data_IF_887094774481
#
_entry.id   IF_887094774481
#
_cell.length_a   1.000
_cell.length_b   1.000
_cell.length_c   1.000
_cell.angle_alpha   90.00
_cell.angle_beta   90.00
_cell.angle_gamma   90.00
#
_symmetry.space_group_name_H-M   'P 1'
#
loop_
_entity.id
_entity.type
_entity.pdbx_description
1 polymer ?
#
# COMPACT_ATOMS: atom_id res chain seq x y z
N UNK A 1 -39.66 -41.20 16.01
CA UNK A 1 -38.52 -40.21 16.07
C UNK A 1 -37.71 -40.13 17.20
N UNK A 2 -38.69 -39.81 18.36
CA UNK A 2 -37.74 -40.08 19.64
C UNK A 2 -36.98 -41.14 19.77
N UNK A 3 -37.69 -42.28 19.95
CA UNK A 3 -36.77 -43.56 19.94
C UNK A 3 -35.31 -44.40 19.11
N UNK A 4 -36.20 -43.53 18.22
CA UNK A 4 -34.34 -43.40 17.66
C UNK A 4 -33.25 -42.36 17.75
N UNK A 5 -33.75 -41.04 18.13
CA UNK A 5 -32.63 -40.63 18.75
C UNK A 5 -32.00 -41.08 20.08
N UNK A 6 -32.68 -41.27 20.95
CA UNK A 6 -32.54 -42.66 22.52
C UNK A 6 -31.70 -43.15 22.05
N UNK A 7 -31.52 -43.91 20.96
CA UNK A 7 -30.76 -45.43 20.70
C UNK A 7 -29.80 -44.64 20.07
N UNK A 8 -29.64 -43.60 19.08
CA UNK A 8 -28.52 -42.87 19.20
C UNK A 8 -27.60 -42.64 20.28
N UNK A 9 -28.44 -41.64 21.09
CA UNK A 9 -27.38 -41.39 21.63
C UNK A 9 -27.26 -42.48 22.98
N UNK A 10 -27.44 -43.92 23.09
CA UNK A 10 -27.04 -44.90 23.57
C UNK A 10 -26.00 -45.14 23.01
N UNK A 11 -25.52 -45.17 21.57
CA UNK A 11 -24.93 -46.17 21.13
C UNK A 11 -23.73 -44.91 20.95
N UNK A 12 -23.46 -43.64 20.82
CA UNK A 12 -22.83 -42.79 20.57
C UNK A 12 -22.18 -42.62 22.48
N UNK A 13 -22.31 -43.08 23.35
CA UNK A 13 -22.00 -43.06 25.02
C UNK A 13 -21.03 -44.47 24.74
N UNK A 14 -21.51 -45.60 23.95
CA UNK A 14 -20.80 -46.61 24.22
C UNK A 14 -19.51 -46.83 22.98
N UNK A 15 -19.66 -45.63 21.84
CA UNK A 15 -18.48 -45.32 21.21
C UNK A 15 -17.14 -44.74 21.89
N UNK A 16 -16.19 -45.32 22.09
CA UNK A 16 -14.42 -44.57 22.40
C UNK A 16 -13.64 -44.33 21.38
N UNK A 17 -13.44 -42.78 21.33
CA UNK A 17 -12.17 -43.33 20.26
C UNK A 17 -11.32 -42.32 20.73
N UNK A 18 -10.15 -43.16 20.15
CA UNK A 18 -8.72 -42.90 21.09
C UNK A 18 -7.49 -42.35 20.30
N UNK A 19 -6.65 -41.40 20.37
CA UNK A 19 -5.76 -41.30 19.40
C UNK A 19 -4.58 -41.66 20.49
N UNK A 20 -3.94 -42.47 19.96
CA UNK A 20 -2.57 -43.12 19.90
C UNK A 20 -1.59 -42.85 19.57
N UNK A 21 -0.65 -42.07 20.22
CA UNK A 21 0.80 -41.66 19.14
C UNK A 21 1.62 -42.67 19.16
N UNK A 22 2.20 -42.22 18.09
CA UNK A 22 2.40 -40.86 16.61
C UNK A 22 1.84 -40.98 16.02
N UNK A 23 0.49 -41.81 15.20
CA UNK A 23 -0.63 -41.73 13.91
C UNK A 23 -1.56 -43.08 14.53
N UNK A 24 -2.14 -43.36 14.73
CA UNK A 24 -3.04 -45.12 15.32
C UNK A 24 -4.35 -44.08 15.83
N UNK A 25 -5.24 -44.50 15.63
CA UNK A 25 -6.94 -44.14 15.67
C UNK A 25 -7.79 -45.66 16.34
N UNK A 26 -7.63 -45.56 17.78
CA UNK A 26 -8.59 -46.91 17.76
C UNK A 26 -9.65 -46.15 18.42
N UNK A 27 -11.14 -46.88 17.96
CA UNK A 27 -12.60 -47.18 17.68
C UNK A 27 -12.75 -48.35 18.58
N UNK A 28 -13.40 -48.13 19.95
CA UNK A 28 -13.73 -49.07 20.65
C UNK A 28 -14.94 -48.64 20.71
N UNK A 29 -15.86 -50.28 20.39
CA UNK A 29 -17.67 -49.81 20.45
C UNK A 29 -17.78 -51.04 21.76
N UNK A 30 -18.78 -50.81 22.73
CA UNK A 30 -18.63 -51.85 23.66
C UNK A 30 -20.38 -52.01 23.80
N UNK A 31 -20.72 -53.52 23.72
CA UNK A 31 -22.02 -54.09 23.94
C UNK A 31 -22.11 -55.40 24.95
N UNK A 32 -23.69 -55.57 25.07
CA UNK A 32 -23.60 -56.94 25.60
C UNK A 32 -23.89 -58.02 24.97
N UNK A 33 -23.84 -57.89 23.52
CA UNK A 33 -24.09 -58.75 22.79
C UNK A 33 -22.82 -58.50 21.78
N UNK A 34 -21.77 -59.88 21.62
CA UNK A 34 -20.91 -59.73 20.93
C UNK A 34 -20.62 -59.41 19.90
N UNK A 35 -21.73 -60.01 18.96
CA UNK A 35 -22.11 -59.66 17.58
C UNK A 35 -22.32 -58.20 16.96
N UNK A 36 -23.32 -57.43 17.87
CA UNK A 36 -23.20 -56.45 17.94
C UNK A 36 -22.45 -55.62 17.64
N UNK A 37 -21.38 -55.99 18.81
CA UNK A 37 -20.02 -55.39 19.03
C UNK A 37 -18.85 -55.38 17.97
N UNK A 38 -19.14 -56.38 17.33
CA UNK A 38 -18.34 -56.85 16.21
C UNK A 38 -18.57 -55.71 15.23
N UNK A 39 -19.83 -56.29 14.55
CA UNK A 39 -20.02 -55.31 13.44
C UNK A 39 -20.70 -53.72 13.50
N UNK A 40 -20.78 -53.36 14.08
CA UNK A 40 -20.36 -51.74 14.82
C UNK A 40 -19.47 -51.51 14.48
N UNK A 41 -18.15 -52.12 15.24
CA UNK A 41 -16.59 -51.64 15.19
C UNK A 41 -16.40 -51.48 13.74
N UNK A 42 -16.64 -52.73 13.11
CA UNK A 42 -15.99 -53.16 12.14
C UNK A 42 -17.09 -52.00 10.78
N UNK A 43 -18.04 -51.80 10.75
CA UNK A 43 -18.85 -51.27 9.99
C UNK A 43 -18.26 -49.59 10.74
N UNK A 44 -18.49 -49.35 11.75
CA UNK A 44 -17.63 -47.71 11.89
C UNK A 44 -16.27 -47.23 11.59
N UNK A 45 -15.29 -48.43 11.37
CA UNK A 45 -14.07 -48.38 10.79
C UNK A 45 -14.19 -48.05 9.32
N UNK A 46 -14.68 -48.71 8.47
CA UNK A 46 -15.01 -48.31 7.30
C UNK A 46 -15.70 -47.18 6.95
N UNK A 47 -17.06 -46.83 7.74
CA UNK A 47 -17.63 -45.70 7.09
C UNK A 47 -16.72 -44.00 7.47
N UNK A 48 -15.40 -44.46 8.95
CA UNK A 48 -14.57 -43.13 8.83
C UNK A 48 -13.96 -43.58 7.97
N UNK A 49 -13.06 -44.52 7.36
CA UNK A 49 -12.32 -44.66 6.22
C UNK A 49 -12.85 -43.98 4.99
N UNK A 50 -14.28 -44.21 4.64
CA UNK A 50 -15.26 -43.68 3.43
C UNK A 50 -15.10 -42.37 3.54
N UNK A 51 -15.86 -41.64 4.83
CA UNK A 51 -15.93 -40.29 5.23
C UNK A 51 -14.96 -39.96 4.78
N UNK A 52 -13.78 -40.00 5.74
CA UNK A 52 -12.87 -39.58 5.62
C UNK A 52 -11.97 -39.43 4.46
N UNK A 53 -12.11 -40.17 3.36
CA UNK A 53 -11.78 -40.17 1.98
C UNK A 53 -12.71 -39.45 1.28
N UNK A 54 -14.06 -39.01 1.44
CA UNK A 54 -14.70 -38.58 1.10
C UNK A 54 -15.06 -36.59 1.10
N UNK A 55 -14.63 -36.52 2.43
CA UNK A 55 -13.98 -35.26 3.18
C UNK A 55 -13.03 -34.70 2.32
N UNK A 56 -12.11 -35.66 2.27
CA UNK A 56 -10.78 -34.77 1.76
C UNK A 56 -10.53 -34.38 0.05
N UNK A 57 -10.94 -35.61 -0.67
CA UNK A 57 -11.53 -35.30 -1.94
C UNK A 57 -12.36 -34.06 -2.50
N UNK A 58 -13.66 -34.29 -0.65
CA UNK A 58 -14.34 -33.00 -1.71
C UNK A 58 -13.53 -31.29 -1.10
N UNK A 59 -12.28 -31.28 0.08
CA UNK A 59 -11.62 -30.23 0.30
C UNK A 59 -10.84 -30.18 -0.48
N UNK A 60 -9.83 -31.26 -1.58
CA UNK A 60 -9.23 -30.75 -2.49
C UNK A 60 -10.04 -30.45 -3.59
N UNK A 61 -11.18 -30.44 -4.55
CA UNK A 61 -12.11 -29.97 -5.46
C UNK A 61 -12.64 -28.77 -5.03
N UNK A 62 -13.18 -28.35 -3.75
CA UNK A 62 -12.76 -26.96 -3.50
C UNK A 62 -12.06 -26.29 -3.78
N UNK A 63 -11.08 -26.60 -3.10
CA UNK A 63 -9.40 -26.03 -3.10
C UNK A 63 -9.21 -25.69 -4.85
N UNK A 64 -9.51 -26.79 -5.82
CA UNK A 64 -8.78 -26.76 -7.08
C UNK A 64 -9.69 -25.54 -7.82
N UNK A 65 -10.93 -25.72 -7.55
CA UNK A 65 -12.57 -24.61 -7.76
C UNK A 65 -12.28 -23.09 -7.76
N UNK A 66 -11.44 -22.97 -6.33
CA UNK A 66 -11.34 -21.77 -5.77
C UNK A 66 -9.97 -20.90 -7.03
N UNK A 67 -8.97 -22.00 -7.07
CA UNK A 67 -7.82 -21.48 -6.98
C UNK A 67 -7.65 -21.24 -9.02
N UNK A 68 -9.08 -22.11 -9.74
CA UNK A 68 -9.26 -22.14 -10.83
C UNK A 68 -9.73 -20.74 -11.24
N UNK A 69 -10.87 -20.26 -10.30
CA UNK A 69 -11.68 -19.08 -10.39
C UNK A 69 -10.60 -18.01 -10.12
N UNK A 70 -10.02 -17.66 -9.51
CA UNK A 70 -8.89 -16.76 -9.31
C UNK A 70 -7.78 -16.57 -10.10
N UNK A 71 -7.39 -18.23 -11.34
CA UNK A 71 -6.96 -17.85 -12.16
C UNK A 71 -7.70 -17.14 -13.12
N UNK A 72 -8.95 -17.93 -13.79
CA UNK A 72 -9.94 -16.68 -14.62
C UNK A 72 -10.02 -15.51 -14.89
N UNK A 73 -9.87 -15.25 -12.96
CA UNK A 73 -10.55 -13.37 -12.54
C UNK A 73 -8.90 -12.58 -13.19
N UNK A 74 -8.01 -13.26 -12.74
CA UNK A 74 -6.96 -12.61 -13.08
C UNK A 74 -6.10 -12.36 -14.42
N UNK A 75 -6.60 -13.66 -15.18
CA UNK A 75 -6.62 -13.95 -16.70
C UNK A 75 -6.67 -12.74 -17.03
N UNK A 76 -8.60 -12.14 -16.87
CA UNK A 76 -9.03 -10.84 -17.28
C UNK A 76 -8.47 -10.11 -17.40
N UNK A 77 -7.92 -9.79 -15.69
CA UNK A 77 -7.58 -8.67 -15.42
C UNK A 77 -5.85 -8.34 -15.79
N UNK A 78 -5.58 -9.34 -16.66
CA UNK A 78 -3.85 -9.46 -17.39
C UNK A 78 -4.55 -8.95 -18.72
N UNK A 79 -5.26 -9.45 -19.19
CA UNK A 79 -5.54 -9.11 -20.65
C UNK A 79 -6.02 -7.89 -21.05
N UNK A 80 -6.76 -7.26 -19.78
CA UNK A 80 -7.51 -5.23 -19.22
C UNK A 80 -5.83 -4.77 -19.18
N UNK A 81 -4.49 -5.55 -18.48
CA UNK A 81 -3.67 -4.49 -18.29
C UNK A 81 -2.82 -4.62 -19.48
N UNK A 82 -2.46 -5.47 -20.29
CA UNK A 82 -2.24 -6.19 -21.71
C UNK A 82 -2.54 -4.75 -22.59
N UNK A 83 -4.19 -5.05 -23.09
CA UNK A 83 -4.89 -3.74 -24.02
C UNK A 83 -4.38 -2.79 -23.54
N UNK A 84 -4.54 -2.18 -21.88
CA UNK A 84 -4.20 -0.67 -21.91
C UNK A 84 -2.81 -0.20 -22.06
N UNK A 85 -1.76 -0.94 -21.46
CA UNK A 85 -0.37 -0.88 -22.27
C UNK A 85 -0.42 -0.60 -23.23
N UNK A 86 -0.58 -1.93 -24.27
CA UNK A 86 -0.51 -1.80 -26.05
C UNK A 86 -1.64 -0.36 -26.04
N UNK A 87 -2.87 0.25 -25.76
CA UNK A 87 -3.14 1.32 -26.09
C UNK A 87 -2.50 2.33 -26.11
N UNK A 88 -1.91 2.85 -24.52
CA UNK A 88 -1.54 3.70 -24.20
C UNK A 88 -0.05 3.80 -24.72
N UNK A 89 0.98 2.43 -25.64
CA UNK A 89 2.22 3.03 -26.14
C UNK A 89 1.55 3.01 -27.52
N UNK A 90 0.67 3.08 -27.68
CA UNK A 90 0.30 3.43 -29.52
C UNK A 90 0.15 4.71 -29.63
N UNK A 91 -0.95 5.18 -28.87
CA UNK A 91 -1.00 6.79 -28.38
C UNK A 91 -0.12 7.54 -27.85
N UNK A 92 1.07 7.33 -27.19
CA UNK A 92 2.10 8.22 -26.95
C UNK A 92 3.40 7.27 -27.15
N UNK A 93 3.32 7.78 -28.39
CA UNK A 93 4.68 7.32 -29.22
C UNK A 93 5.94 8.48 -29.16
N UNK A 94 6.16 9.26 -28.41
CA UNK A 94 6.94 10.29 -28.17
C UNK A 94 7.35 9.63 -26.19
N UNK A 95 6.69 9.09 -25.90
CA UNK A 95 7.22 8.39 -24.56
C UNK A 95 7.88 7.13 -24.67
N UNK A 96 9.04 7.70 -25.13
CA UNK A 96 10.42 6.57 -25.17
C UNK A 96 11.18 7.20 -24.50
N UNK A 97 11.79 5.70 -24.16
CA UNK A 97 13.09 5.55 -23.40
C UNK A 97 14.18 6.81 -23.92
N UNK A 98 14.63 7.67 -23.61
CA UNK A 98 16.02 8.39 -24.21
C UNK A 98 15.42 9.65 -24.98
N UNK A 99 13.71 10.08 -24.89
CA UNK A 99 12.93 11.21 -25.49
C UNK A 99 13.51 12.35 -24.33
N UNK A 100 13.90 12.11 -23.11
CA UNK A 100 13.91 13.07 -21.95
C UNK A 100 14.90 13.31 -22.33
N UNK A 101 16.16 13.10 -22.79
CA UNK A 101 17.32 13.52 -22.71
C UNK A 101 17.49 14.58 -24.38
N UNK A 102 16.64 13.96 -25.08
CA UNK A 102 17.08 14.82 -26.32
C UNK A 102 16.29 15.87 -25.99
N UNK A 103 14.84 15.85 -25.21
CA UNK A 103 14.19 17.49 -25.44
C UNK A 103 14.93 17.97 -24.38
N UNK A 104 15.43 17.69 -23.35
CA UNK A 104 16.48 18.66 -22.35
C UNK A 104 17.63 18.95 -23.17
N UNK A 105 18.30 18.50 -24.08
CA UNK A 105 19.33 18.54 -24.90
C UNK A 105 18.59 20.36 -25.82
N UNK A 106 17.41 19.91 -26.71
CA UNK A 106 17.05 21.00 -27.48
C UNK A 106 16.84 21.70 -26.47
N UNK A 107 16.23 22.15 -25.76
CA UNK A 107 15.30 23.13 -24.71
C UNK A 107 16.89 24.09 -24.20
N UNK A 108 17.81 23.10 -23.91
CA UNK A 108 19.32 23.83 -23.89
C UNK A 108 20.02 24.51 -25.02
N UNK A 109 19.67 24.20 -25.89
CA UNK A 109 19.98 25.08 -27.73
C UNK A 109 19.09 26.00 -27.34
N UNK A 110 18.12 25.78 -27.35
CA UNK A 110 17.15 27.03 -27.62
C UNK A 110 17.18 28.03 -27.02
N UNK A 111 17.54 28.41 -25.66
CA UNK A 111 17.88 28.44 -24.32
C UNK A 111 19.03 29.21 -25.02
N UNK A 112 20.24 29.01 -25.05
CA UNK A 112 21.37 29.22 -25.85
C UNK A 112 21.25 30.17 -27.25
N UNK A 113 20.30 29.98 -27.92
CA UNK A 113 19.90 30.97 -29.23
C UNK A 113 19.09 32.21 -28.16
N UNK A 114 17.97 31.73 -28.34
CA UNK A 114 17.72 33.15 -27.43
C UNK A 114 18.15 33.86 -26.49
N UNK A 115 18.99 33.66 -25.95
CA UNK A 115 19.97 34.36 -25.10
C UNK A 115 21.18 35.06 -25.87
N UNK A 116 21.37 34.45 -27.09
CA UNK A 116 22.31 34.94 -28.19
C UNK A 116 21.26 35.86 -29.15
N UNK A 117 20.27 36.22 -29.24
CA UNK A 117 19.25 36.52 -29.51
C UNK A 117 18.90 37.98 -29.02
N UNK A 118 18.61 37.73 -27.80
CA UNK A 118 18.39 38.78 -26.84
C UNK A 118 19.42 39.80 -26.57
N UNK A 119 20.30 39.26 -26.39
CA UNK A 119 21.87 39.99 -26.22
C UNK A 119 22.42 40.98 -27.83
N UNK A 120 22.04 39.92 -28.86
CA UNK A 120 22.35 41.09 -30.32
C UNK A 120 21.34 42.18 -30.51
N UNK A 121 19.90 42.03 -29.81
CA UNK A 121 18.93 43.18 -29.99
C UNK A 121 19.00 43.92 -29.22
N UNK A 122 19.67 43.69 -27.80
CA UNK A 122 19.83 44.51 -26.81
C UNK A 122 20.81 45.27 -27.76
N UNK A 123 22.44 45.47 -27.75
CA UNK A 123 23.35 45.57 -28.66
C UNK A 123 23.28 46.67 -29.91
N UNK A 124 22.26 45.93 -30.43
CA UNK A 124 21.24 47.20 -31.92
C UNK A 124 20.67 48.13 -31.35
N UNK A 125 19.64 47.41 -30.33
CA UNK A 125 19.33 49.12 -30.30
C UNK A 125 19.76 50.05 -29.41
N UNK A 126 21.18 49.68 -29.00
CA UNK A 126 21.96 50.70 -27.77
C UNK A 126 22.63 51.17 -29.51
N UNK A 127 22.60 50.47 -30.40
CA UNK A 127 23.06 51.10 -31.82
C UNK A 127 22.51 51.74 -32.44
N UNK A 128 21.20 51.61 -32.51
CA UNK A 128 20.09 52.46 -33.07
C UNK A 128 19.80 53.79 -32.35
N UNK A 129 19.65 54.12 -31.06
CA UNK A 129 19.52 54.83 -29.85
C UNK A 129 21.30 56.14 -30.20
N UNK A 130 22.70 55.02 -30.75
CA UNK A 130 23.48 56.02 -30.63
C UNK A 130 23.39 56.66 -32.12
N UNK A 131 22.88 56.32 -33.13
CA UNK A 131 22.82 57.21 -34.56
C UNK A 131 21.80 57.93 -34.37
N UNK A 132 20.72 57.38 -33.42
CA UNK A 132 19.60 58.35 -33.26
C UNK A 132 19.97 60.13 -32.71
N UNK A 133 20.88 59.94 -31.47
CA UNK A 133 21.58 60.87 -30.80
C UNK A 133 22.34 61.59 -32.09
N UNK A 134 23.61 61.38 -33.03
CA UNK A 134 23.76 61.59 -33.73
C UNK A 134 23.30 62.38 -34.93
N UNK A 135 22.37 61.80 -35.20
CA UNK A 135 21.52 62.63 -36.38
C UNK A 135 20.66 63.95 -35.80
N UNK A 136 20.34 64.19 -34.83
CA UNK A 136 19.43 64.67 -33.95
C UNK A 136 20.42 65.82 -33.18
N UNK A 137 21.74 65.51 -32.50
CA UNK A 137 22.79 66.21 -31.64
C UNK A 137 23.63 67.25 -32.60
N UNK A 138 24.81 66.01 -33.25
CA UNK A 138 26.15 66.74 -34.02
C UNK A 138 26.10 67.32 -35.31
N UNK A 139 25.42 66.43 -36.22
CA UNK A 139 25.29 66.90 -37.38
C UNK A 139 24.52 68.29 -37.88
N UNK A 140 23.34 68.58 -36.78
CA UNK A 140 23.20 69.95 -36.93
C UNK A 140 23.71 70.64 -36.35
N UNK A 141 24.54 70.73 -34.96
CA UNK A 141 25.27 71.50 -35.39
C UNK A 141 26.30 72.08 -35.73
N UNK A 142 27.25 70.92 -36.35
CA UNK A 142 28.44 71.19 -36.90
C UNK A 142 28.50 72.37 -38.42
N UNK A 143 27.06 72.13 -39.44
CA UNK A 143 26.61 73.04 -40.37
C UNK A 143 26.53 74.09 -40.12
N UNK A 144 25.92 74.23 -38.81
CA UNK A 144 24.91 75.59 -38.02
C UNK A 144 25.80 76.20 -37.92
N UNK A 145 27.18 75.88 -37.03
CA UNK A 145 28.39 76.72 -36.62
C UNK A 145 29.31 76.96 -38.05
N UNK A 146 29.28 76.38 -38.56
CA UNK A 146 30.42 76.60 -40.28
C UNK A 146 30.10 77.67 -40.76
N UNK A 147 28.48 78.26 -41.25
CA UNK A 147 27.84 79.29 -41.80
C UNK A 147 27.71 80.60 -41.15
N UNK A 148 27.90 81.02 -39.83
CA UNK A 148 27.87 82.23 -38.61
C UNK A 148 29.57 82.03 -38.73
N UNK A 149 30.02 80.60 -38.43
CA UNK A 149 31.69 81.14 -38.33
C UNK A 149 32.23 81.60 -39.57
N UNK A 150 31.79 81.27 -41.11
CA UNK A 150 32.19 81.58 -41.84
C UNK A 150 31.85 83.49 -41.98
N UNK A 151 30.88 83.68 -42.03
CA UNK A 151 30.57 85.11 -41.72
C UNK A 151 31.47 85.80 -41.14
N UNK A 152 31.15 84.92 -39.87
CA UNK A 152 32.22 85.76 -38.69
C UNK A 152 33.97 85.88 -38.81
N UNK A 153 34.13 84.87 -39.95
CA UNK A 153 35.72 85.11 -40.40
C UNK A 153 35.46 86.00 -41.34
N UNK A 154 34.26 86.18 -42.56
CA UNK A 154 34.89 87.15 -43.26
C UNK A 154 34.74 88.46 -42.49
N UNK A 155 33.92 89.18 -41.56
CA UNK A 155 33.59 90.02 -40.94
C UNK A 155 35.21 90.63 -39.86
N UNK A 156 35.48 89.53 -39.35
CA UNK A 156 37.08 89.95 -39.09
C UNK A 156 38.21 89.92 -39.94
N UNK A 157 38.02 89.44 -41.08
CA UNK A 157 39.12 90.06 -42.28
C UNK A 157 38.54 91.88 -42.43
N UNK A 158 37.48 91.86 -42.63
CA UNK A 158 37.01 93.30 -43.30
C UNK A 158 37.27 94.31 -41.83
N UNK A 159 37.11 93.67 -40.90
CA UNK A 159 37.63 94.58 -39.22
C UNK A 159 39.14 95.07 -39.59
N UNK A 160 39.86 94.10 -39.73
CA UNK A 160 41.30 94.09 -39.85
C UNK A 160 41.81 95.01 -41.19
N UNK A 161 41.08 95.13 -42.16
CA UNK A 161 41.26 96.07 -43.24
C UNK A 161 40.33 97.63 -43.05
N UNK A 162 39.47 97.57 -42.15
CA UNK A 162 38.77 98.64 -41.41
C UNK A 162 39.65 99.41 -40.83
N UNK A 163 40.75 98.62 -39.97
CA UNK A 163 41.45 99.15 -38.89
C UNK A 163 42.79 99.31 -39.73
N UNK A 164 43.11 98.91 -40.40
CA UNK A 164 44.36 99.15 -41.64
C UNK A 164 43.98 100.75 -41.78
N UNK A 165 42.56 101.17 -42.74
CA UNK A 165 42.35 101.74 -43.67
C UNK A 165 42.27 103.31 -42.52
N UNK A 166 41.94 102.96 -41.69
CA UNK A 166 41.72 104.21 -40.06
C UNK A 166 42.75 105.28 -39.75
N UNK A 167 43.83 103.94 -39.82
CA UNK A 167 45.44 104.71 -39.60
C UNK A 167 45.94 105.84 -40.52
N UNK A 168 45.11 105.51 -42.02
CA UNK A 168 46.01 106.63 -42.56
C UNK A 168 44.34 107.57 -43.27
N UNK A 169 43.60 107.14 -43.05
CA UNK A 169 42.32 107.81 -43.49
C UNK A 169 41.18 108.13 -42.40
N UNK A 170 40.88 109.44 -42.82
CA UNK A 170 39.20 109.79 -42.05
C UNK A 170 38.06 109.31 -41.68
N UNK A 171 37.45 109.19 -40.84
CA UNK A 171 35.72 108.32 -40.85
C UNK A 171 34.57 108.39 -42.37
N UNK A 172 35.15 109.51 -42.85
CA UNK A 172 34.40 110.74 -44.00
C UNK A 172 34.78 109.41 -44.91
N UNK A 173 35.82 108.81 -45.52
CA UNK A 173 36.86 108.38 -46.75
C UNK A 173 35.62 107.05 -47.32
N UNK A 174 35.58 107.42 -48.72
CA UNK A 174 34.43 106.65 -49.15
C UNK A 174 34.67 104.39 -49.06
N UNK A 175 36.21 104.40 -49.01
CA UNK A 175 36.55 102.99 -48.56
C UNK A 175 36.13 102.37 -47.49
N UNK A 176 36.35 103.23 -46.53
CA UNK A 176 36.09 103.07 -44.75
C UNK A 176 34.62 102.69 -44.77
N UNK A 177 33.51 103.58 -45.85
CA UNK A 177 31.96 103.71 -45.51
C UNK A 177 31.90 102.32 -46.37
N UNK A 178 33.05 102.02 -47.31
CA UNK A 178 31.90 101.20 -47.99
C UNK A 178 32.22 99.51 -47.11
N UNK A 179 33.30 99.30 -46.50
CA UNK A 179 33.63 98.40 -45.79
C UNK A 179 32.67 98.49 -44.66
N UNK A 180 32.38 99.55 -43.63
CA UNK A 180 31.64 99.38 -42.73
C UNK A 180 30.27 99.01 -43.18
N UNK A 181 29.76 99.53 -44.48
CA UNK A 181 28.49 98.94 -44.80
C UNK A 181 28.28 97.41 -45.09
N UNK A 182 29.17 96.89 -45.81
CA UNK A 182 29.93 95.46 -46.09
C UNK A 182 29.62 94.47 -44.38
N UNK A 183 30.61 95.00 -43.54
CA UNK A 183 30.32 94.35 -42.31
C UNK A 183 29.00 94.63 -41.53
N UNK A 184 28.47 95.22 -42.27
CA UNK A 184 27.10 95.67 -41.39
C UNK A 184 25.93 94.62 -42.39
N UNK A 185 26.17 94.77 -43.28
CA UNK A 185 25.34 93.50 -44.25
C UNK A 185 25.55 92.38 -44.21
N UNK A 186 26.80 92.09 -43.43
CA UNK A 186 27.39 90.17 -43.18
C UNK A 186 26.48 90.68 -41.47
N UNK A 187 26.43 91.59 -40.74
CA UNK A 187 25.72 91.17 -39.30
C UNK A 187 24.63 91.12 -39.73
N UNK A 188 24.16 92.00 -40.52
CA UNK A 188 22.51 91.71 -40.45
C UNK A 188 21.85 90.30 -41.62
N UNK A 189 22.87 90.05 -42.22
CA UNK A 189 23.07 88.97 -42.81
C UNK A 189 22.89 87.54 -41.46
N UNK A 190 24.36 87.42 -39.98
CA UNK A 190 23.91 86.59 -39.39
C UNK A 190 22.71 86.80 -38.37
N UNK A 191 22.12 87.99 -37.97
CA UNK A 191 21.16 88.18 -37.47
C UNK A 191 19.67 88.09 -38.09
N UNK A 192 19.54 88.07 -39.50
CA UNK A 192 18.61 87.58 -40.15
C UNK A 192 18.43 85.98 -40.31
N UNK A 193 19.86 85.26 -40.34
CA UNK A 193 19.85 84.04 -40.45
C UNK A 193 19.58 83.54 -38.69
N UNK A 194 20.02 83.70 -37.64
CA UNK A 194 19.89 83.65 -36.14
C UNK A 194 18.28 83.35 -35.97
N UNK A 195 17.22 84.49 -36.42
CA UNK A 195 16.32 85.14 -36.26
C UNK A 195 15.14 83.58 -37.37
N UNK A 196 15.95 83.75 -38.33
CA UNK A 196 14.85 82.35 -39.06
C UNK A 196 15.21 81.49 -38.48
N UNK A 197 16.29 80.53 -38.16
CA UNK A 197 16.28 79.62 -37.06
C UNK A 197 15.65 79.24 -36.07
N UNK A 198 15.72 80.60 -34.94
CA UNK A 198 14.77 80.12 -33.78
C UNK A 198 13.15 80.51 -34.32
N UNK A 199 12.67 80.86 -35.20
CA UNK A 199 11.30 80.93 -35.88
C UNK A 199 10.77 79.49 -37.03
N UNK A 200 11.75 78.91 -36.67
CA UNK A 200 11.59 77.78 -37.10
C UNK A 200 12.27 76.15 -36.53
N UNK A 201 12.72 76.85 -35.57
CA UNK A 201 13.31 76.07 -34.13
C UNK A 201 11.64 75.87 -33.41
N UNK A 202 11.66 77.29 -32.85
CA UNK A 202 10.13 77.43 -32.63
C UNK A 202 8.97 76.41 -33.31
N UNK A 203 8.45 76.77 -34.50
CA UNK A 203 7.17 76.07 -35.55
C UNK A 203 7.81 74.35 -34.88
N UNK A 204 9.17 73.66 -35.05
CA UNK A 204 9.34 72.95 -35.21
C UNK A 204 9.35 72.26 -33.24
N UNK A 205 9.41 72.75 -32.62
CA UNK A 205 8.83 72.51 -31.21
C UNK A 205 7.92 72.15 -30.86
N UNK A 206 6.79 73.39 -31.51
CA UNK A 206 5.62 73.30 -31.50
C UNK A 206 5.03 72.08 -32.32
N UNK A 207 5.60 71.29 -33.08
CA UNK A 207 5.35 69.90 -33.94
C UNK A 207 5.84 68.88 -33.35
N UNK A 208 6.76 68.92 -32.47
CA UNK A 208 7.11 68.10 -31.86
C UNK A 208 8.25 67.54 -32.84
N UNK A 209 8.46 68.10 -33.19
CA UNK A 209 9.82 67.88 -34.15
C UNK A 209 11.58 68.88 -34.43
N UNK A 210 12.59 68.26 -34.22
CA UNK A 210 13.77 68.23 -33.80
C UNK A 210 13.75 69.38 -35.45
N UNK A 211 14.46 71.05 -35.13
CA UNK A 211 14.50 71.41 -36.63
C UNK A 211 15.66 71.03 -36.83
N UNK A 212 15.75 70.63 -38.19
CA UNK A 212 17.16 70.12 -38.79
C UNK A 212 16.80 71.29 -40.42
N UNK A 213 17.91 71.65 -40.31
CA UNK A 213 18.36 72.81 -41.60
C UNK A 213 18.70 71.30 -42.55
N UNK A 214 17.09 72.16 -43.77
CA UNK A 214 17.19 71.17 -45.29
C UNK A 214 18.63 71.43 -46.19
N UNK A 215 19.38 71.58 -45.54
CA UNK A 215 21.47 71.68 -45.92
C UNK A 215 21.84 70.49 -45.68
N UNK A 216 21.41 70.40 -44.47
CA UNK A 216 21.84 69.22 -43.46
C UNK A 216 21.54 68.13 -43.80
N UNK A 217 20.05 67.97 -44.34
CA UNK A 217 19.29 66.94 -44.74
C UNK A 217 19.99 66.35 -45.84
N UNK A 218 20.44 67.28 -46.70
CA UNK A 218 21.00 66.76 -48.22
C UNK A 218 22.46 66.53 -47.50
N UNK A 219 23.52 67.02 -46.65
CA UNK A 219 24.51 66.28 -46.50
C UNK A 219 24.89 64.36 -46.45
N UNK A 220 25.89 64.63 -47.01
CA UNK A 220 26.21 63.36 -47.73
C UNK A 220 26.63 62.01 -46.32
N UNK A 221 26.82 62.79 -45.07
CA UNK A 221 27.07 62.23 -43.74
C UNK A 221 25.50 62.13 -43.37
N UNK A 222 24.62 62.90 -43.15
CA UNK A 222 23.22 62.49 -42.77
C UNK A 222 22.86 61.78 -43.98
N UNK A 223 22.63 61.70 -44.99
CA UNK A 223 22.17 60.64 -45.94
C UNK A 223 22.31 59.26 -45.22
N UNK A 224 23.98 59.17 -45.35
CA UNK A 224 24.72 57.83 -44.59
C UNK A 224 23.92 57.40 -43.58
N UNK A 225 24.12 58.27 -42.40
CA UNK A 225 23.90 58.03 -40.65
C UNK A 225 22.30 57.76 -40.92
N UNK A 226 21.00 58.11 -41.87
CA UNK A 226 19.93 57.63 -41.88
C UNK A 226 19.56 56.48 -43.16
N UNK A 227 20.66 56.28 -43.66
CA UNK A 227 20.53 55.01 -44.52
C UNK A 227 20.63 53.73 -43.42
N UNK A 228 22.28 54.20 -42.36
CA UNK A 228 22.19 53.02 -41.27
C UNK A 228 21.82 53.00 -40.47
N UNK A 229 20.37 54.19 -39.64
CA UNK A 229 19.19 53.59 -38.80
C UNK A 229 18.14 52.55 -39.61
N UNK A 230 18.20 53.10 -40.73
CA UNK A 230 17.42 52.30 -41.96
C UNK A 230 17.59 50.53 -41.43
N UNK A 231 18.33 50.48 -41.68
CA UNK A 231 19.56 49.21 -41.70
C UNK A 231 19.38 48.74 -40.58
N UNK A 232 19.73 49.29 -39.42
CA UNK A 232 19.45 49.32 -37.77
C UNK A 232 18.32 48.47 -37.67
N UNK A 233 17.36 49.63 -37.83
CA UNK A 233 15.74 49.41 -37.68
C UNK A 233 15.47 48.02 -37.84
N UNK A 234 15.83 47.80 -39.91
CA UNK A 234 15.22 46.54 -39.93
C UNK A 234 15.78 45.32 -39.35
N UNK A 235 16.96 45.58 -38.92
CA UNK A 235 17.91 44.26 -38.41
C UNK A 235 17.42 43.90 -36.57
N UNK A 236 16.74 44.88 -36.27
CA UNK A 236 16.16 45.37 -34.69
C UNK A 236 14.49 44.37 -35.18
N UNK A 237 13.64 44.59 -36.20
CA UNK A 237 12.81 44.19 -36.65
C UNK A 237 12.75 42.18 -36.71
N UNK A 238 14.32 42.02 -37.61
CA UNK A 238 14.46 41.02 -37.86
C UNK A 238 14.96 40.03 -36.78
N UNK A 239 15.41 40.63 -35.78
CA UNK A 239 16.24 39.95 -34.26
C UNK A 239 14.59 39.82 -33.59
N UNK A 240 13.95 40.69 -33.40
CA UNK A 240 12.89 40.55 -32.62
C UNK A 240 11.66 39.40 -32.95
N UNK A 241 11.69 39.55 -34.57
CA UNK A 241 10.88 38.31 -34.74
C UNK A 241 11.40 37.21 -34.42
N UNK A 242 12.56 36.62 -35.13
CA UNK A 242 13.61 35.43 -34.43
C UNK A 242 13.76 35.27 -32.89
N UNK A 243 13.45 36.26 -32.21
CA UNK A 243 13.40 36.37 -30.72
C UNK A 243 12.38 35.53 -30.49
N UNK A 244 10.87 35.96 -30.81
CA UNK A 244 9.33 35.79 -30.93
C UNK A 244 9.25 34.18 -31.33
N UNK A 245 10.09 34.03 -32.58
CA UNK A 245 9.80 32.08 -32.96
C UNK A 245 10.85 31.49 -31.64
N UNK A 246 11.92 31.82 -31.30
CA UNK A 246 12.84 31.21 -30.75
C UNK A 246 12.08 30.68 -29.02
N UNK A 247 11.10 31.85 -28.59
CA UNK A 247 10.36 32.10 -27.60
C UNK A 247 9.27 31.05 -27.58
N UNK A 248 8.86 30.79 -28.54
CA UNK A 248 7.20 29.82 -29.25
C UNK A 248 8.01 28.60 -29.15
N UNK A 249 8.92 28.08 -30.49
CA UNK A 249 9.44 27.30 -30.04
C UNK A 249 9.89 26.34 -29.01
N UNK A 250 10.40 27.09 -27.83
CA UNK A 250 11.15 26.83 -26.45
C UNK A 250 9.94 26.37 -25.30
N UNK A 251 8.12 27.45 -25.84
CA UNK A 251 7.58 26.81 -24.91
C UNK A 251 6.58 25.76 -25.64
N UNK A 252 7.27 25.31 -26.64
CA UNK A 252 6.56 23.91 -27.63
C UNK A 252 6.89 22.93 -27.08
N UNK A 253 8.65 23.02 -27.13
CA UNK A 253 9.38 21.67 -26.06
C UNK A 253 9.29 21.98 -24.83
N UNK A 254 9.07 23.00 -24.01
CA UNK A 254 8.50 22.97 -22.60
C UNK A 254 7.69 21.93 -22.32
N UNK A 255 6.24 22.38 -22.89
CA UNK A 255 5.15 21.56 -22.90
C UNK A 255 5.11 19.93 -23.67
N UNK A 256 6.68 19.84 -24.38
CA UNK A 256 6.39 18.57 -25.27
C UNK A 256 7.41 17.83 -24.06
N UNK A 257 8.21 18.28 -23.13
CA UNK A 257 8.60 17.98 -22.08
C UNK A 257 7.87 17.20 -21.09
N UNK A 258 7.03 18.02 -20.64
CA UNK A 258 5.70 18.05 -19.34
C UNK A 258 4.60 16.67 -19.81
N UNK A 259 4.55 16.56 -20.96
CA UNK A 259 3.81 15.65 -21.48
C UNK A 259 4.74 14.26 -22.18
N UNK A 260 5.50 14.15 -22.39
CA UNK A 260 6.67 13.06 -22.43
C UNK A 260 7.01 13.10 -20.79
N UNK A 261 7.19 13.40 -20.22
CA UNK A 261 7.38 13.08 -18.35
C UNK A 261 6.01 12.56 -18.05
N UNK A 262 5.12 13.16 -17.83
CA UNK A 262 4.15 12.48 -17.49
C UNK A 262 3.59 11.05 -18.70
N UNK A 263 3.56 10.93 -19.57
CA UNK A 263 3.64 9.92 -20.23
C UNK A 263 4.26 8.63 -19.87
N UNK A 264 5.87 8.90 -19.44
CA UNK A 264 7.00 8.19 -19.03
C UNK A 264 6.18 7.33 -17.33
N UNK A 265 5.89 8.55 -16.66
CA UNK A 265 5.22 7.73 -15.31
C UNK A 265 4.03 7.02 -15.57
N UNK A 266 2.92 7.29 -16.49
CA UNK A 266 2.08 6.31 -16.74
C UNK A 266 2.36 5.11 -17.42
N UNK A 267 3.25 5.15 -18.21
CA UNK A 267 3.94 4.18 -18.96
C UNK A 267 4.87 3.28 -17.54
N UNK A 268 5.29 3.70 -17.08
CA UNK A 268 5.95 2.82 -15.44
C UNK A 268 4.74 2.19 -14.84
N UNK A 269 3.79 2.90 -14.19
CA UNK A 269 2.79 2.30 -13.61
C UNK A 269 2.05 1.16 -14.31
N UNK A 270 1.46 1.61 -15.39
CA UNK A 270 1.24 0.44 -16.61
C UNK A 270 1.46 -0.83 -16.77
N UNK A 271 3.06 -0.56 -16.79
CA UNK A 271 4.03 -1.79 -17.32
C UNK A 271 4.08 -2.24 -15.81
N UNK A 272 4.52 -1.60 -14.75
CA UNK A 272 3.91 -2.47 -13.38
C UNK A 272 2.81 -3.19 -13.03
N UNK A 273 1.94 -2.82 -13.25
CA UNK A 273 0.45 -3.23 -13.47
C UNK A 273 0.50 -4.48 -14.26
N UNK A 274 1.00 -4.48 -15.35
CA UNK A 274 0.99 -5.88 -16.09
C UNK A 274 1.78 -6.84 -15.62
N UNK A 275 3.34 -6.34 -14.87
CA UNK A 275 4.36 -7.25 -14.90
C UNK A 275 3.38 -7.91 -13.01
N UNK A 276 2.71 -7.42 -12.31
CA UNK A 276 2.20 -7.81 -11.19
C UNK A 276 0.90 -8.63 -11.77
N UNK A 277 0.26 -8.43 -12.42
CA UNK A 277 -1.03 -9.50 -12.98
C UNK A 277 -0.55 -10.05 -13.70
N UNK A 278 0.44 -10.66 -14.24
CA UNK A 278 1.32 -11.25 -14.57
C UNK A 278 1.78 -12.31 -14.12
N UNK A 279 2.82 -11.78 -12.89
CA UNK A 279 3.43 -12.98 -12.14
C UNK A 279 1.95 -13.08 -11.30
N UNK A 280 1.51 -12.81 -10.73
CA UNK A 280 0.47 -13.57 -9.71
C UNK A 280 -0.29 -14.53 -10.69
N UNK A 281 -0.87 -14.18 -12.27
CA UNK A 281 -1.23 -15.16 -12.90
C UNK A 281 -0.72 -16.42 -13.03
N UNK A 282 0.72 -16.34 -13.04
CA UNK A 282 2.09 -17.75 -13.54
C UNK A 282 1.96 -18.31 -12.23
N UNK A 283 1.48 -17.56 -11.06
CA UNK A 283 2.08 -18.65 -10.15
C UNK A 283 0.63 -19.06 -9.38
N UNK A 284 -0.68 -18.25 -10.09
CA UNK A 284 -1.87 -19.24 -9.75
C UNK A 284 -2.17 -20.33 -10.43
N UNK A 285 -1.14 -20.13 -12.12
CA UNK A 285 -1.32 -21.34 -12.91
C UNK A 285 -0.45 -22.66 -12.03
N UNK A 286 0.61 -22.23 -11.70
CA UNK A 286 1.18 -23.36 -11.04
C UNK A 286 0.73 -23.75 -9.77
N UNK A 287 -0.17 -22.85 -8.98
CA UNK A 287 -0.78 -23.36 -7.88
C UNK A 287 -2.10 -24.60 -8.60
N UNK A 288 -2.63 -23.74 -9.83
CA UNK A 288 -3.87 -24.88 -10.26
C UNK A 288 -3.60 -26.21 -10.55
N UNK A 289 -2.26 -25.91 -11.29
CA UNK A 289 -1.67 -27.97 -11.61
C UNK A 289 -1.31 -28.24 -10.25
N UNK A 290 -0.88 -27.60 -9.38
CA UNK A 290 -0.48 -28.63 -7.97
C UNK A 290 -1.54 -28.97 -7.42
N UNK A 291 -2.89 -28.17 -7.49
CA UNK A 291 -3.99 -29.05 -6.72
C UNK A 291 -4.84 -29.41 -7.81
N UNK A 292 -4.47 -29.77 -8.77
CA UNK A 292 -5.43 -30.45 -9.92
C UNK A 292 -4.52 -31.97 -9.72
N UNK A 293 -3.33 -32.22 -9.29
CA UNK A 293 -2.46 -32.98 -9.26
C UNK A 293 -2.70 -33.92 -7.75
N UNK A 294 -3.04 -32.94 -6.96
CA UNK A 294 -3.45 -33.33 -5.00
C UNK A 294 -4.69 -33.79 -5.20
N UNK A 295 -5.81 -33.06 -6.37
CA UNK A 295 -7.15 -33.67 -6.44
C UNK A 295 -7.62 -35.04 -6.75
N UNK A 296 -6.52 -35.03 -8.15
CA UNK A 296 -6.62 -36.69 -8.92
C UNK A 296 -5.98 -37.86 -7.58
N UNK A 297 -4.84 -37.40 -6.75
CA UNK A 297 -4.01 -38.34 -6.35
C UNK A 297 -5.19 -38.61 -4.78
N UNK A 298 -5.96 -37.69 -4.43
CA UNK A 298 -6.61 -38.08 -3.73
C UNK A 298 -8.24 -38.60 -4.36
N UNK A 299 -8.79 -38.37 -5.61
CA UNK A 299 -10.05 -39.27 -5.97
C UNK A 299 -9.57 -40.69 -6.65
N UNK A 300 -8.17 -40.58 -6.51
CA UNK A 300 -7.55 -41.86 -7.00
C UNK A 300 -6.97 -43.20 -6.18
N UNK A 301 -7.26 -42.24 -4.50
CA UNK A 301 -7.19 -43.15 -3.07
C UNK A 301 -6.11 -43.51 -2.47
N UNK A 302 -5.37 -42.49 -3.58
CA UNK A 302 -3.58 -42.68 -3.50
C UNK A 302 -2.77 -41.47 -2.42
N UNK A 303 -3.63 -40.31 -2.41
CA UNK A 303 -3.10 -39.61 -1.32
C UNK A 303 -3.48 -40.02 0.06
N UNK A 304 -4.73 -40.13 0.50
CA UNK A 304 -4.87 -40.82 1.73
C UNK A 304 -4.27 -42.75 2.18
N UNK A 305 -3.14 -42.43 3.41
CA UNK A 305 -2.82 -43.55 3.94
C UNK A 305 -3.37 -44.48 4.72
N UNK A 306 -4.48 -43.97 5.09
CA UNK A 306 -5.16 -44.29 6.20
C UNK A 306 -5.68 -46.11 6.19
N UNK A 307 -4.67 -46.96 6.81
CA UNK A 307 -4.92 -48.40 6.51
C UNK A 307 -5.01 -48.89 7.83
N UNK A 308 -6.44 -50.20 8.09
CA UNK A 308 -6.64 -50.88 9.24
C UNK A 308 -5.26 -51.71 9.65
N UNK A 309 -4.54 -51.73 10.55
CA UNK A 309 -3.59 -51.88 10.92
C UNK A 309 -4.15 -53.03 12.10
N UNK A 310 -5.10 -52.94 12.82
CA UNK A 310 -5.56 -53.93 13.65
C UNK A 310 -6.97 -54.22 13.39
N UNK A 311 -7.90 -54.62 12.41
CA UNK A 311 -9.31 -54.85 12.24
C UNK A 311 -9.90 -55.94 13.29
N UNK A 312 -11.49 -55.23 13.73
CA UNK A 312 -12.32 -55.81 14.43
C UNK A 312 -12.35 -57.14 14.79
N UNK A 313 -12.79 -57.34 15.27
CA UNK A 313 -12.69 -58.79 16.45
C UNK A 313 -13.92 -59.27 17.01
N UNK A 314 -14.51 -60.91 17.09
CA UNK A 314 -15.34 -61.00 17.69
C UNK A 314 -14.89 -61.35 19.34
N UNK A 315 -15.59 -60.41 20.40
CA UNK A 315 -14.75 -60.72 21.75
C UNK A 315 -15.58 -62.23 22.34
N UNK A 316 -14.65 -63.00 22.73
CA UNK A 316 -14.80 -64.58 23.07
C UNK A 316 -15.52 -64.21 24.76
N UNK A 317 -14.78 -63.33 25.20
CA UNK A 317 -14.91 -62.98 27.22
C UNK A 317 -15.24 -61.44 27.13
N UNK A 318 -16.25 -61.38 28.06
CA UNK A 318 -16.02 -60.22 28.81
C UNK A 318 -15.30 -59.10 29.38
N UNK A 319 -15.05 -57.91 28.71
CA UNK A 319 -13.82 -56.81 28.97
C UNK A 319 -14.37 -55.99 30.29
N UNK A 320 -15.73 -56.22 31.06
CA UNK A 320 -15.71 -55.26 31.96
C UNK A 320 -15.95 -55.89 33.26
N UNK A 321 -16.95 -55.88 33.88
CA UNK A 321 -17.10 -56.09 35.18
C UNK A 321 -18.11 -57.81 34.91
N UNK A 322 -16.50 -58.27 35.50
CA UNK A 322 -16.87 -59.93 35.28
C UNK A 322 -18.13 -60.62 36.44
N UNK A 323 -18.00 -62.18 36.35
CA UNK A 323 -19.41 -62.37 37.29
C UNK A 323 -18.49 -62.48 38.91
N UNK A 324 -16.77 -62.78 38.60
CA UNK A 324 -16.08 -62.91 39.87
C UNK A 324 -16.05 -61.64 40.61
N UNK A 325 -16.36 -60.44 39.73
CA UNK A 325 -16.60 -59.34 40.85
C UNK A 325 -17.70 -59.16 41.63
N UNK A 326 -18.86 -59.72 41.06
CA UNK A 326 -19.97 -59.57 41.92
C UNK A 326 -20.16 -60.79 42.78
N UNK A 327 -19.19 -62.04 42.62
CA UNK A 327 -19.09 -63.01 43.18
C UNK A 327 -18.39 -62.67 44.83
N UNK A 328 -16.86 -61.87 44.97
CA UNK A 328 -16.35 -61.64 45.96
C UNK A 328 -17.32 -60.48 46.42
N UNK A 329 -17.94 -59.41 45.97
CA UNK A 329 -18.80 -58.10 46.66
C UNK A 329 -19.65 -58.93 47.09
N UNK A 330 -20.23 -59.91 46.76
CA UNK A 330 -21.38 -60.59 47.59
C UNK A 330 -21.24 -61.36 48.75
N UNK A 331 -19.75 -62.19 48.80
CA UNK A 331 -19.32 -63.00 49.35
C UNK A 331 -18.61 -61.57 50.70
N UNK A 332 -17.95 -60.64 50.70
CA UNK A 332 -17.82 -59.62 51.84
C UNK A 332 -19.46 -59.01 52.37
N UNK A 333 -19.94 -58.93 51.55
CA UNK A 333 -21.65 -58.42 51.68
C UNK A 333 -22.56 -59.30 52.92
N UNK A 334 -21.92 -60.60 52.83
CA UNK A 334 -22.58 -61.90 53.11
C UNK A 334 -22.04 -61.93 54.67
N UNK A 335 -21.16 -61.16 54.58
CA UNK A 335 -20.56 -60.96 56.13
C UNK A 335 -20.71 -59.98 56.77
N UNK A 336 -20.85 -58.77 55.64
CA UNK A 336 -20.84 -57.30 56.55
C UNK A 336 -22.12 -56.92 57.06
N UNK A 337 -23.08 -57.91 56.42
CA UNK A 337 -24.92 -57.80 56.69
C UNK A 337 -24.85 -58.08 58.22
N UNK A 338 -24.68 -59.52 58.36
CA UNK A 338 -24.57 -60.05 59.59
C UNK A 338 -24.24 -59.48 60.40
N UNK A 339 -23.54 -59.19 60.31
CA UNK A 339 -22.02 -58.18 61.54
C UNK A 339 -22.35 -57.01 62.03
N UNK A 340 -23.10 -56.13 60.98
CA UNK A 340 -23.88 -54.51 61.02
C UNK A 340 -24.84 -55.08 61.77
N UNK A 341 -26.21 -56.12 61.26
CA UNK A 341 -27.50 -56.65 62.32
C UNK A 341 -26.96 -56.80 63.32
N UNK A 342 -25.91 -57.78 64.20
CA UNK A 342 -25.96 -57.99 65.13
C UNK A 342 -25.25 -56.91 65.85
N UNK A 343 -24.40 -55.94 65.45
CA UNK A 343 -23.72 -54.76 66.41
C UNK A 343 -24.96 -53.14 66.33
N UNK A 344 -26.05 -53.61 65.22
CA UNK A 344 -26.96 -52.34 65.29
C UNK A 344 -27.75 -53.29 66.88
N UNK A 345 -28.45 -54.73 66.51
CA UNK A 345 -29.35 -54.89 67.33
C UNK A 345 -28.48 -55.00 69.33
N UNK A 346 -26.96 -55.01 69.60
CA UNK A 346 -26.19 -54.29 70.45
C UNK A 346 -26.23 -53.49 70.98
N UNK A 347 -26.49 -52.14 70.21
CA UNK A 347 -26.66 -51.42 70.26
C UNK A 347 -27.98 -50.03 70.27
N UNK A 348 -29.09 -51.02 69.53
CA UNK A 348 -30.12 -50.27 69.98
C UNK A 348 -31.19 -50.69 70.73
N UNK A 349 -30.61 -51.80 71.59
CA UNK A 349 -31.28 -52.75 72.86
C UNK A 349 -31.00 -51.91 73.94
N UNK A 350 -32.00 -51.25 74.52
CA UNK A 350 -32.14 -49.95 75.28
C UNK A 350 -31.57 -50.90 77.29
N UNK A 351 -31.61 -52.75 76.73
CA UNK A 351 -31.54 -53.24 78.40
C UNK A 351 -30.44 -53.04 78.95
N UNK A 352 -29.85 -52.49 79.93
CA UNK A 352 -28.62 -52.29 80.70
C UNK A 352 -28.21 -53.68 80.69
N UNK A 353 -26.99 -53.86 79.93
CA UNK A 353 -26.27 -55.60 80.51
C UNK A 353 -24.54 -55.40 80.64
N UNK A 354 -24.46 -53.79 81.57
CA UNK A 354 -22.89 -54.35 82.02
C UNK A 354 -23.40 -53.72 83.57
N UNK A 355 -22.54 -54.07 84.93
CA UNK A 355 -22.55 -53.19 85.81
C UNK A 355 -21.63 -51.91 85.17
N UNK A 356 -20.96 -51.71 84.53
CA UNK A 356 -20.32 -50.32 84.21
C UNK A 356 -21.23 -49.58 83.34
N UNK A 357 -21.99 -49.90 82.54
CA UNK A 357 -23.18 -48.84 81.91
C UNK A 357 -23.90 -48.26 82.56
N UNK A 358 -24.01 -48.81 83.95
CA UNK A 358 -24.80 -48.53 85.07
C UNK A 358 -23.94 -46.83 86.06
N UNK A 359 -22.61 -47.08 85.88
CA UNK A 359 -22.45 -46.07 86.93
C UNK A 359 -21.59 -45.45 85.98
N UNK A 360 -21.43 -45.37 84.30
CA UNK A 360 -21.24 -44.55 83.47
C UNK A 360 -22.63 -43.74 82.90
N UNK A 361 -23.72 -44.02 83.03
CA UNK A 361 -24.69 -43.61 82.51
C UNK A 361 -25.80 -42.77 83.64
N UNK A 362 -25.72 -43.37 84.63
CA UNK A 362 -26.50 -42.72 85.96
C UNK A 362 -26.02 -41.92 86.97
N UNK A 363 -24.73 -42.65 87.37
CA UNK A 363 -23.51 -41.79 87.84
C UNK A 363 -23.75 -42.46 89.76
N UNK A 364 -24.74 -43.40 90.03
CA UNK A 364 -24.52 -44.50 91.07
C UNK A 364 -23.31 -45.75 91.15
N UNK A 365 -23.31 -45.40 92.51
CA UNK A 365 -22.13 -46.70 92.64
C UNK A 365 -22.85 -48.12 92.95
N UNK A 366 -22.44 -48.82 92.20
CA UNK A 366 -22.92 -50.26 92.28
C UNK A 366 -22.37 -51.05 93.39
N UNK A 367 -22.73 -51.28 94.38
CA UNK A 367 -22.50 -51.67 95.39
C UNK A 367 -22.53 -53.75 95.46
N UNK A 368 -23.66 -54.28 94.51
CA UNK A 368 -23.05 -55.74 94.76
C UNK A 368 -23.77 -55.76 93.25
N UNK A 369 -23.21 -57.11 92.56
CA UNK A 369 -23.61 -57.08 91.66
C UNK A 369 -24.14 -58.96 91.85
N UNK A 370 -25.45 -59.06 91.16
CA UNK A 370 -25.95 -60.67 91.56
C UNK A 370 -25.81 -61.32 90.05
N UNK A 371 -24.81 -62.27 89.87
CA UNK A 371 -24.67 -62.80 88.70
C UNK A 371 -25.96 -63.98 88.29
N UNK A 372 -26.42 -63.18 86.92
CA UNK A 372 -27.54 -63.92 86.49
C UNK A 372 -27.10 -65.93 86.34
N UNK A 373 -27.74 -66.28 86.94
CA UNK A 373 -26.93 -68.06 87.41
C UNK A 373 -28.07 -68.34 85.79
N UNK A 374 -27.70 -68.66 84.81
CA UNK A 374 -28.39 -69.39 83.64
C UNK A 374 -28.66 -70.64 83.94
N UNK A 375 -30.28 -71.26 84.16
CA UNK A 375 -30.70 -72.63 84.21
C UNK A 375 -29.87 -73.48 82.86
N UNK A 376 -30.09 -74.14 83.05
CA UNK A 376 -29.29 -75.42 81.80
C UNK A 376 -30.09 -75.47 80.52
N UNK A 377 -31.33 -75.31 80.49
CA UNK A 377 -32.43 -75.27 79.79
C UNK A 377 -32.00 -73.87 78.65
N UNK A 378 -32.09 -72.86 79.42
CA UNK A 378 -31.66 -71.42 79.02
C UNK A 378 -30.29 -71.22 78.26
N UNK A 379 -29.27 -71.89 78.60
CA UNK A 379 -27.98 -71.86 78.26
C UNK A 379 -28.54 -72.75 76.70
N UNK A 380 -28.92 -73.94 76.70
CA UNK A 380 -29.28 -74.57 75.31
C UNK A 380 -29.67 -74.00 74.41
N UNK A 381 -31.14 -73.11 75.09
CA UNK A 381 -31.59 -72.44 73.83
C UNK A 381 -30.56 -70.95 73.26
N UNK A 382 -29.79 -70.53 73.95
CA UNK A 382 -28.59 -69.90 73.55
C UNK A 382 -27.90 -69.93 72.48
N UNK A 383 -27.31 -71.74 72.84
CA UNK A 383 -26.28 -72.24 72.15
C UNK A 383 -27.30 -72.59 70.85
N UNK A 384 -28.55 -73.03 71.36
CA UNK A 384 -28.85 -73.58 69.92
C UNK A 384 -29.17 -72.37 68.96
N UNK A 385 -29.36 -71.07 69.39
CA UNK A 385 -30.22 -69.93 68.41
C UNK A 385 -28.27 -69.38 67.79
N UNK A 386 -27.90 -69.36 68.44
CA UNK A 386 -26.49 -68.79 68.27
C UNK A 386 -25.50 -70.16 67.11
N UNK A 387 -25.98 -71.32 66.82
CA UNK A 387 -25.98 -72.80 66.45
C UNK A 387 -26.67 -71.85 64.54
N UNK A 388 -28.16 -72.43 64.88
CA UNK A 388 -28.43 -71.84 63.92
C UNK A 388 -28.10 -70.32 63.13
N UNK A 389 -27.41 -69.35 63.88
CA UNK A 389 -27.46 -68.36 63.51
C UNK A 389 -25.65 -68.76 62.03
N UNK A 390 -24.99 -69.02 63.25
CA UNK A 390 -23.74 -69.75 62.53
C UNK A 390 -23.70 -70.48 61.46
N UNK A 391 -24.64 -71.46 61.63
CA UNK A 391 -25.16 -72.42 60.38
C UNK A 391 -25.63 -72.09 58.98
N UNK A 392 -26.64 -70.93 59.16
CA UNK A 392 -27.21 -70.47 57.89
C UNK A 392 -26.34 -69.61 57.87
N UNK A 393 -25.16 -68.82 58.38
CA UNK A 393 -24.29 -67.93 57.50
C UNK A 393 -23.01 -68.75 56.52
N UNK A 394 -23.12 -70.38 57.41
CA UNK A 394 -22.01 -71.37 56.79
C UNK A 394 -22.68 -71.66 55.53
N UNK A 395 -24.30 -72.10 55.70
CA UNK A 395 -24.90 -72.20 54.38
C UNK A 395 -24.96 -71.05 52.99
N UNK A 396 -25.11 -70.37 53.73
CA UNK A 396 -24.93 -68.86 52.73
C UNK A 396 -23.66 -68.87 51.78
N UNK A 397 -22.37 -69.03 52.98
CA UNK A 397 -21.11 -69.19 52.49
C UNK A 397 -20.95 -70.44 51.45
N UNK A 398 -21.20 -71.69 51.86
CA UNK A 398 -21.24 -72.67 50.90
C UNK A 398 -22.17 -72.84 49.75
N UNK A 399 -23.17 -72.06 49.64
CA UNK A 399 -24.29 -72.16 48.12
C UNK A 399 -23.46 -71.04 47.61
N UNK A 400 -22.82 -69.54 47.83
CA UNK A 400 -21.92 -68.52 46.84
C UNK A 400 -20.55 -69.26 46.63
N UNK A 401 -19.94 -70.43 47.35
CA UNK A 401 -19.24 -70.93 47.08
C UNK A 401 -19.31 -72.23 45.60
N UNK A 402 -20.19 -72.65 45.97
CA UNK A 402 -20.65 -74.13 45.03
C UNK A 402 -21.21 -73.64 44.00
N UNK A 403 -21.76 -72.53 44.08
CA UNK A 403 -22.08 -71.55 42.32
C UNK A 403 -21.61 -71.03 41.86
N UNK A 404 -20.31 -70.58 42.18
CA UNK A 404 -18.93 -70.05 42.15
C UNK A 404 -18.36 -71.12 41.28
N UNK A 405 -18.29 -71.99 41.85
CA UNK A 405 -17.12 -73.46 40.94
C UNK A 405 -17.53 -73.67 39.76
N UNK A 406 -19.77 -73.91 40.17
CA UNK A 406 -20.30 -74.19 38.91
C UNK A 406 -20.14 -73.06 37.65
N UNK A 407 -19.90 -71.99 37.43
CA UNK A 407 -19.60 -70.93 36.69
C UNK A 407 -18.30 -70.79 35.73
N UNK A 408 -17.42 -71.14 37.10
CA UNK A 408 -15.86 -71.54 36.59
C UNK A 408 -15.51 -72.57 35.94
N UNK A 409 -16.19 -73.92 35.95
CA UNK A 409 -16.03 -74.87 35.55
C UNK A 409 -16.76 -74.42 33.79
#
# INVERSE_FOLDING_TARGET
PLAWDLERDRMRKRISIATIPPNLIRIEYRDKDPQRAYDVTARMADLFIQETRDLKANESSEAFSFIDEQVREYHQKLVEAERNLKDFRSENLDARPGTDAAISTRISQLNTSLESATLELAETRIREKSIERQLSGEAALEVSLSREGQFQSQIAVLQGELDQLRLSYHETYPDIVRIKHQIEDLKTQISQEQSRREAEQQRARQQGRVYVDDRVRLSPVYQQLRQQLSDTRTQIATLEARKSELEQMLNEEVNRGRRVHTGEMLLAELTRDYEVNRDIYRDLLRRRENARVSMSLDEGQQGLSLRVYEPAFLPLKPTGLRFLHFMVLGLFLAVLIPAAYLLARVQLDPRVRSVEQLTGRLGYRVLASVPVVFLPQEQEQARKATRVVMMTGMAVVAIYATAGILKLT
#
